data_IF_502532973883
#
_entry.id   IF_502532973883
#
_cell.length_a   1.000
_cell.length_b   1.000
_cell.length_c   1.000
_cell.angle_alpha   90.00
_cell.angle_beta   90.00
_cell.angle_gamma   90.00
#
_symmetry.space_group_name_H-M   'P 1'
#
loop_
_entity.id
_entity.type
_entity.pdbx_description
1 polymer ?
#
# COMPACT_ATOMS: atom_id res chain seq x y z
N UNK A 1 20.31 -17.55 23.81
CA UNK A 1 19.62 -16.87 23.43
C UNK A 1 18.07 -16.86 24.12
N UNK A 2 17.01 -16.02 24.72
CA UNK A 2 15.91 -16.47 25.11
C UNK A 2 15.00 -17.15 23.70
N UNK A 3 14.47 -17.97 23.89
CA UNK A 3 13.88 -19.18 22.69
C UNK A 3 12.55 -18.41 22.72
N UNK A 4 12.04 -17.42 23.60
CA UNK A 4 10.36 -16.95 23.24
C UNK A 4 10.95 -15.48 22.19
N UNK A 5 12.03 -14.55 22.33
CA UNK A 5 12.26 -13.99 21.41
C UNK A 5 13.15 -14.38 20.10
N UNK A 6 13.66 -15.50 20.06
CA UNK A 6 13.73 -16.14 18.73
C UNK A 6 11.71 -16.45 17.53
N UNK A 7 11.23 -17.30 18.92
CA UNK A 7 10.10 -16.99 18.32
C UNK A 7 9.28 -16.34 17.88
N UNK A 8 9.32 -14.93 18.33
CA UNK A 8 8.56 -13.40 18.05
C UNK A 8 9.49 -12.84 16.85
N UNK A 9 10.87 -13.32 16.92
CA UNK A 9 11.52 -12.72 15.53
C UNK A 9 11.11 -13.79 14.49
N UNK A 10 10.87 -14.69 14.63
CA UNK A 10 10.88 -15.91 13.23
C UNK A 10 9.14 -15.39 12.78
N UNK A 11 8.25 -15.68 14.06
CA UNK A 11 6.95 -14.81 13.88
C UNK A 11 6.85 -13.47 13.04
N UNK A 12 7.35 -12.51 13.63
CA UNK A 12 8.09 -11.14 12.54
C UNK A 12 8.42 -11.07 11.18
N UNK A 13 9.30 -11.95 10.75
CA UNK A 13 9.84 -12.44 9.77
C UNK A 13 8.94 -12.89 8.86
N UNK A 14 7.74 -14.06 9.14
CA UNK A 14 6.84 -14.72 8.65
C UNK A 14 5.80 -13.67 8.58
N UNK A 15 5.29 -12.78 9.05
CA UNK A 15 4.03 -11.40 9.09
C UNK A 15 4.88 -10.47 8.04
N UNK A 16 5.86 -10.10 8.05
CA UNK A 16 6.06 -9.35 6.57
C UNK A 16 6.82 -9.84 5.68
N UNK A 17 6.75 -11.51 5.60
CA UNK A 17 6.97 -12.41 4.15
C UNK A 17 5.52 -12.33 3.72
N UNK A 18 4.40 -12.57 4.95
CA UNK A 18 3.19 -12.71 3.62
C UNK A 18 2.65 -11.07 2.88
N UNK A 19 3.12 -10.68 3.87
CA UNK A 19 3.01 -8.68 3.36
C UNK A 19 3.53 -8.53 2.08
N UNK A 20 4.68 -9.34 1.90
CA UNK A 20 5.53 -8.93 0.44
C UNK A 20 4.51 -9.66 -0.63
N UNK A 21 4.16 -10.99 0.19
CA UNK A 21 3.37 -12.12 -0.84
C UNK A 21 2.25 -11.33 -1.45
N UNK A 22 1.53 -10.84 -0.58
CA UNK A 22 -0.11 -9.84 -1.07
C UNK A 22 0.56 -8.34 -1.93
N UNK A 23 1.45 -8.21 -1.82
CA UNK A 23 1.94 -6.90 -3.05
C UNK A 23 2.47 -7.95 -3.95
N UNK A 24 3.17 -9.10 -4.03
CA UNK A 24 3.66 -9.38 -5.76
C UNK A 24 2.23 -10.35 -6.11
N UNK A 25 1.54 -10.75 -5.79
CA UNK A 25 0.01 -10.98 -5.85
C UNK A 25 -0.41 -10.37 -6.64
N UNK A 26 -0.41 -9.08 -6.22
CA UNK A 26 -0.97 -7.72 -6.90
C UNK A 26 -0.31 -7.62 -7.95
N UNK A 27 0.95 -7.13 -8.14
CA UNK A 27 1.41 -6.91 -9.41
C UNK A 27 1.46 -7.88 -10.31
N UNK A 28 1.72 -9.34 -10.03
CA UNK A 28 1.47 -10.36 -10.91
C UNK A 28 0.13 -10.71 -11.72
N UNK A 29 -0.94 -10.31 -10.63
CA UNK A 29 -2.64 -10.18 -11.48
C UNK A 29 -2.35 -9.02 -12.27
N UNK A 30 -1.71 -7.44 -11.93
CA UNK A 30 -2.31 -6.86 -12.98
C UNK A 30 -1.46 -6.68 -14.53
N UNK A 31 0.10 -7.46 -14.25
CA UNK A 31 0.71 -8.11 -15.70
C UNK A 31 -0.35 -9.38 -16.69
N UNK A 32 -0.81 -10.21 -15.40
CA UNK A 32 -1.91 -10.67 -16.58
C UNK A 32 -3.17 -9.91 -17.17
N UNK A 33 -3.43 -8.78 -16.90
CA UNK A 33 -4.25 -7.72 -17.42
C UNK A 33 -3.87 -6.79 -18.23
N UNK A 34 -2.41 -6.59 -18.48
CA UNK A 34 -1.80 -5.82 -19.37
C UNK A 34 -2.42 -5.96 -21.00
N UNK A 35 -3.20 -5.45 -21.43
CA UNK A 35 -3.48 -5.75 -22.65
C UNK A 35 -2.54 -5.12 -23.50
N UNK A 36 -1.52 -5.25 -24.13
CA UNK A 36 -0.13 -4.99 -24.79
C UNK A 36 -0.55 -3.20 -25.68
N UNK A 37 -1.77 -2.94 -25.55
CA UNK A 37 -1.83 -1.82 -26.87
C UNK A 37 -2.46 -0.85 -26.06
N UNK A 38 -2.28 -0.34 -24.96
CA UNK A 38 -2.48 1.10 -24.06
C UNK A 38 -1.11 1.30 -23.70
N UNK A 39 -0.85 2.54 -24.03
CA UNK A 39 0.21 3.07 -23.82
C UNK A 39 0.52 3.50 -22.15
N UNK A 40 1.60 3.01 -21.40
CA UNK A 40 2.04 3.72 -20.32
C UNK A 40 2.05 5.03 -19.73
N UNK A 41 0.67 5.77 -20.12
CA UNK A 41 0.54 6.62 -19.99
C UNK A 41 -0.14 6.92 -18.72
N UNK A 42 0.74 7.84 -17.49
CA UNK A 42 -0.10 8.08 -16.36
C UNK A 42 -0.24 7.32 -15.40
N UNK A 43 0.60 6.70 -14.17
CA UNK A 43 -0.50 6.06 -13.32
C UNK A 43 -1.64 6.17 -13.15
N UNK A 44 -2.81 5.48 -12.89
CA UNK A 44 -4.29 5.71 -12.49
C UNK A 44 -4.43 5.67 -11.51
N UNK A 45 -4.39 6.93 -10.78
CA UNK A 45 -4.05 6.65 -9.38
C UNK A 45 -5.25 6.04 -8.68
N UNK A 46 -6.67 5.80 -9.39
CA UNK A 46 -7.63 5.39 -8.62
C UNK A 46 -7.28 3.70 -8.68
N UNK A 47 -6.76 3.29 -10.01
CA UNK A 47 -6.26 2.06 -9.73
C UNK A 47 -4.86 1.51 -8.50
N UNK A 48 -4.12 2.53 -8.54
CA UNK A 48 -3.17 2.42 -7.61
C UNK A 48 -3.96 2.49 -6.48
N UNK A 49 -4.89 2.95 -5.94
CA UNK A 49 -5.44 3.25 -4.90
C UNK A 49 -6.72 1.76 -4.38
N UNK A 50 -7.07 1.44 -5.28
CA UNK A 50 -7.68 0.61 -5.39
C UNK A 50 -6.68 -0.83 -5.19
N UNK A 51 -5.75 -1.09 -5.41
CA UNK A 51 -4.45 -2.14 -4.87
C UNK A 51 -4.09 -1.99 -3.83
N UNK A 52 -3.66 -0.97 -3.84
CA UNK A 52 -3.62 -0.97 -2.13
C UNK A 52 -4.58 -1.30 -1.10
N UNK A 53 -5.70 -0.77 -1.82
CA UNK A 53 -6.72 -1.31 -0.46
C UNK A 53 -7.01 -2.67 -0.50
N UNK A 54 -7.10 -3.48 -1.88
CA UNK A 54 -7.23 -4.90 -1.76
C UNK A 54 -5.85 -5.46 -1.02
N UNK A 55 -4.56 -4.83 -0.88
CA UNK A 55 -3.34 -5.38 -0.04
C UNK A 55 -4.09 -5.15 1.59
N UNK A 56 -4.55 -4.40 1.50
CA UNK A 56 -5.08 -3.78 3.03
C UNK A 56 -5.71 -4.83 3.77
N UNK A 57 -6.64 -4.85 2.53
CA UNK A 57 -7.97 -5.94 3.16
C UNK A 57 -7.19 -7.46 3.44
N UNK A 58 -6.35 -7.95 2.87
CA UNK A 58 -5.77 -9.03 3.09
C UNK A 58 -4.96 -9.29 4.02
N UNK A 59 -4.05 -8.15 4.45
CA UNK A 59 -3.26 -7.68 5.53
C UNK A 59 -4.10 -8.06 6.46
N UNK A 60 -5.08 -7.35 6.59
CA UNK A 60 -6.09 -7.36 8.17
C UNK A 60 -6.91 -8.53 8.33
N UNK A 61 -7.11 -8.77 7.18
CA UNK A 61 -7.63 -10.41 6.85
C UNK A 61 -6.92 -11.78 7.80
N UNK A 62 -5.37 -11.29 7.80
CA UNK A 62 -4.77 -12.50 8.53
C UNK A 62 -4.21 -12.18 9.50
N UNK A 63 -4.59 -10.43 10.36
CA UNK A 63 -4.72 -10.48 11.52
C UNK A 63 -5.90 -11.15 12.22
N UNK A 64 -6.80 -11.67 11.63
CA UNK A 64 -8.21 -12.10 12.05
C UNK A 64 -7.67 -13.77 11.88
N UNK A 65 -6.98 -13.95 11.34
CA UNK A 65 -6.92 -15.81 10.65
C UNK A 65 -5.85 -15.92 11.38
N UNK A 66 -4.95 -15.31 12.01
CA UNK A 66 -3.60 -15.69 12.27
C UNK A 66 -3.19 -16.72 12.68
N UNK A 67 -2.54 -17.97 12.63
CA UNK A 67 -1.90 -19.36 13.49
C UNK A 67 -2.08 -19.41 14.46
N UNK A 68 -3.00 -20.31 14.84
CA UNK A 68 -3.11 -20.78 16.66
C UNK A 68 -2.21 -21.22 16.80
N UNK A 69 -0.69 -20.61 16.67
CA UNK A 69 0.45 -21.69 16.96
C UNK A 69 1.43 -21.64 18.28
N UNK A 70 2.46 -20.90 18.94
CA UNK A 70 3.05 -20.65 19.62
C UNK A 70 2.75 -19.16 20.23
N UNK A 71 2.35 -18.97 21.08
CA UNK A 71 1.91 -17.17 21.47
C UNK A 71 3.08 -15.87 21.13
N UNK A 72 4.14 -16.56 21.28
CA UNK A 72 4.95 -15.65 21.25
C UNK A 72 5.63 -15.59 19.29
N UNK A 73 5.34 -16.45 18.57
CA UNK A 73 5.20 -16.38 17.46
C UNK A 73 4.15 -15.48 16.79
N UNK A 74 3.00 -15.96 17.29
CA UNK A 74 1.69 -14.89 16.93
C UNK A 74 1.72 -13.94 16.96
N UNK A 75 1.89 -13.54 18.64
CA UNK A 75 2.81 -12.01 18.82
C UNK A 75 3.61 -11.39 17.94
N UNK A 76 4.62 -12.11 17.01
CA UNK A 76 5.25 -11.58 16.05
C UNK A 76 4.84 -11.69 14.65
N UNK A 77 4.00 -12.63 14.49
CA UNK A 77 3.41 -12.33 13.20
C UNK A 77 2.15 -11.27 13.25
N UNK A 78 1.40 -11.09 14.35
CA UNK A 78 0.87 -9.82 14.18
C UNK A 78 1.65 -8.85 14.24
N UNK A 79 2.52 -8.65 14.63
CA UNK A 79 3.61 -7.05 14.68
C UNK A 79 4.13 -6.56 13.39
N UNK A 80 4.50 -7.95 12.79
CA UNK A 80 5.13 -7.63 11.29
C UNK A 80 3.86 -7.55 10.02
N UNK A 81 2.66 -7.95 10.17
CA UNK A 81 1.46 -7.60 9.31
C UNK A 81 1.15 -6.51 9.76
N UNK A 82 1.12 -5.71 11.27
CA UNK A 82 0.68 -4.18 11.35
C UNK A 82 1.74 -3.23 11.38
N UNK A 83 2.89 -3.56 11.45
CA UNK A 83 3.94 -2.75 10.78
C UNK A 83 3.78 -2.73 9.17
N UNK A 84 3.29 -3.76 8.58
CA UNK A 84 2.97 -3.57 6.73
C UNK A 84 2.06 -2.54 6.63
N UNK A 85 0.64 -2.52 7.58
CA UNK A 85 -0.16 -2.02 7.54
C UNK A 85 -0.08 -0.37 8.05
N UNK A 86 0.52 -0.08 8.33
CA UNK A 86 1.60 1.43 8.93
C UNK A 86 2.55 1.62 7.37
N UNK A 87 2.65 1.32 7.08
CA UNK A 87 3.70 1.59 5.55
C UNK A 87 2.37 1.54 4.46
N UNK A 88 1.29 0.12 4.34
CA UNK A 88 0.42 0.92 3.23
C UNK A 88 -0.34 2.36 3.57
N UNK A 89 -0.68 2.24 5.33
CA UNK A 89 -1.26 3.82 5.49
C UNK A 89 -0.75 4.88 4.61
N UNK A 90 0.87 4.78 4.97
CA UNK A 90 2.13 5.92 4.44
C UNK A 90 2.34 6.51 2.49
N UNK A 91 1.82 5.03 2.11
CA UNK A 91 1.60 4.39 0.75
C UNK A 91 0.16 5.38 0.16
N UNK A 92 -1.09 5.57 1.07
CA UNK A 92 -1.94 5.89 0.23
C UNK A 92 -1.87 7.38 0.87
N UNK A 93 -1.28 8.15 2.28
CA UNK A 93 -0.87 9.34 2.45
C UNK A 93 -0.33 10.04 1.23
N UNK A 94 1.01 9.45 0.80
CA UNK A 94 1.65 9.98 -0.10
C UNK A 94 0.99 9.95 -1.72
N UNK A 95 0.04 9.47 -2.33
CA UNK A 95 -0.74 9.18 -3.34
C UNK A 95 -1.69 10.48 -3.05
N UNK A 96 -2.10 10.78 -1.70
CA UNK A 96 -2.77 11.85 -2.16
C UNK A 96 -2.40 13.57 -1.69
N UNK A 97 -1.42 13.44 -1.10
CA UNK A 97 -0.35 14.28 -1.45
C UNK A 97 -0.31 14.64 -2.68
N UNK A 98 0.59 13.52 -3.94
CA UNK A 98 0.59 13.74 -4.70
C UNK A 98 -0.43 14.77 -5.83
N UNK A 99 -1.68 14.17 -5.29
CA UNK A 99 -2.71 14.06 -6.02
C UNK A 99 -3.13 15.41 -5.66
N UNK A 100 -2.94 15.89 -4.59
CA UNK A 100 -3.36 17.55 -3.97
C UNK A 100 -2.14 18.29 -4.49
N UNK A 101 -1.15 18.21 -4.85
CA UNK A 101 -0.27 18.96 -5.75
C UNK A 101 -0.44 18.85 -7.40
N UNK A 102 -1.32 18.08 -7.86
CA UNK A 102 -1.62 18.01 -9.60
C UNK A 102 -2.41 19.23 -9.61
N UNK A 103 -3.61 19.06 -8.72
CA UNK A 103 -4.68 19.70 -8.42
C UNK A 103 -4.74 21.30 -8.55
N UNK A 104 -3.58 21.62 -7.67
CA UNK A 104 -3.21 22.64 -7.47
C UNK A 104 -2.50 23.72 -8.30
N UNK A 105 -2.10 22.98 -9.14
CA UNK A 105 -0.67 23.75 -10.19
C UNK A 105 -1.95 23.95 -11.42
N UNK A 106 -3.19 23.21 -11.65
CA UNK A 106 -3.93 23.31 -12.41
C UNK A 106 -4.58 24.90 -12.44
N UNK A 107 -5.03 25.05 -11.29
CA UNK A 107 -6.01 26.25 -10.62
C UNK A 107 -4.97 27.50 -10.70
N UNK A 108 -3.61 27.69 -11.16
CA UNK A 108 -2.98 28.89 -11.19
C UNK A 108 -2.17 29.15 -12.78
N UNK A 109 -2.80 28.52 -13.51
CA UNK A 109 -2.71 29.05 -15.06
C UNK A 109 -3.92 29.81 -15.73
N UNK A 110 -4.85 29.51 -15.20
CA UNK A 110 -6.06 30.45 -15.51
C UNK A 110 -6.57 31.88 -14.77
N UNK A 111 -5.57 32.80 -14.30
CA UNK A 111 -5.45 33.96 -13.56
C UNK A 111 -4.55 34.75 -14.95
N UNK A 112 -5.18 34.87 -16.64
CA UNK A 112 -4.13 35.46 -16.82
C UNK A 112 -4.90 37.04 -16.27
N UNK A 113 -4.27 38.71 -16.38
CA UNK A 113 -4.16 39.46 -16.19
C UNK A 113 -6.03 39.72 -16.92
N UNK A 114 -6.84 40.28 -16.30
CA UNK A 114 -7.87 41.25 -16.68
C UNK A 114 -7.26 42.36 -16.89
N UNK A 115 -7.24 43.14 -18.12
CA UNK A 115 -7.14 44.52 -18.06
C UNK A 115 -7.77 45.04 -19.22
N UNK A 116 -8.80 45.66 -18.05
CA UNK A 116 -10.12 46.61 -18.60
C UNK A 116 -9.67 47.89 -19.18
N UNK A 117 -9.63 48.13 -20.35
CA UNK A 117 -9.36 49.03 -20.73
C UNK A 117 -10.22 50.18 -20.63
N UNK A 118 -10.31 51.31 -20.49
CA UNK A 118 -11.28 52.82 -20.32
C UNK A 118 -10.29 53.91 -21.21
#
# INVERSE_FOLDING_TARGET
>A
MDRRASLFCVGHEAGMRFARICVLDTLASEVGHTDASIPRGRSDGRRERANLQAIGDRLTSALSTAPKRDPEYDAGYRTGVELALRYLALAHSTLDLEAAAVDGTSNRKTKGPLTTSC
#
